data_IF_943702971111
#
_entry.id   IF_943702971111
#
_cell.length_a   1.000
_cell.length_b   1.000
_cell.length_c   1.000
_cell.angle_alpha   90.00
_cell.angle_beta   90.00
_cell.angle_gamma   90.00
#
_symmetry.space_group_name_H-M   'P 1'
#
loop_
_entity.id
_entity.type
_entity.pdbx_description
1 polymer ?
#
# COMPACT_ATOMS: atom_id res chain seq x y z
N UNK A 1 4.64 13.62 -39.77
CA UNK A 1 5.22 12.91 -38.59
C UNK A 1 4.18 13.35 -37.08
N UNK A 2 2.96 13.19 -36.80
CA UNK A 2 2.30 13.69 -35.98
C UNK A 2 2.66 12.99 -35.09
N UNK A 3 3.24 13.49 -33.57
CA UNK A 3 3.41 13.06 -32.54
C UNK A 3 0.99 13.22 -32.18
N UNK A 4 0.85 11.60 -31.72
CA UNK A 4 0.07 11.25 -31.55
C UNK A 4 -0.66 12.31 -30.04
N UNK A 5 -1.40 13.28 -30.14
CA UNK A 5 -1.49 13.67 -28.59
C UNK A 5 -2.20 12.49 -28.01
N UNK A 6 -1.51 12.08 -27.23
CA UNK A 6 -1.79 11.09 -25.97
C UNK A 6 -2.35 11.94 -25.09
N UNK A 7 -3.83 12.01 -24.39
CA UNK A 7 -4.62 12.22 -23.55
C UNK A 7 -4.09 11.41 -22.59
N UNK A 8 -2.81 11.38 -21.50
CA UNK A 8 -2.64 10.73 -20.08
C UNK A 8 -3.22 11.01 -19.16
N UNK A 9 -4.00 10.09 -18.67
CA UNK A 9 -4.83 10.52 -17.21
C UNK A 9 -3.86 9.39 -16.01
N UNK A 10 -3.99 10.18 -14.80
CA UNK A 10 -3.49 9.66 -13.50
C UNK A 10 -4.83 8.85 -13.02
N UNK A 11 -4.74 7.37 -12.93
CA UNK A 11 -5.30 6.20 -12.16
C UNK A 11 -4.75 5.88 -11.15
N UNK A 12 -5.53 5.64 -10.14
CA UNK A 12 -5.30 4.58 -8.83
C UNK A 12 -6.10 3.40 -9.03
N UNK A 13 -4.92 2.46 -9.31
CA UNK A 13 -5.55 0.63 -9.17
C UNK A 13 -5.91 0.56 -7.45
N UNK A 14 -7.31 0.49 -7.18
CA UNK A 14 -7.72 0.27 -6.47
C UNK A 14 -7.56 -1.21 -5.51
N UNK A 15 -7.19 -1.95 -6.08
CA UNK A 15 -6.58 -3.39 -5.84
C UNK A 15 -5.41 -3.91 -5.44
N UNK A 16 -4.26 -2.52 -5.62
CA UNK A 16 -2.91 -2.93 -5.40
C UNK A 16 -2.14 -1.35 -4.95
N UNK A 17 -3.69 -0.70 -4.80
CA UNK A 17 -2.77 0.74 -4.31
C UNK A 17 -1.57 1.93 -4.74
N UNK A 18 -1.14 1.45 -6.31
CA UNK A 18 -0.60 2.25 -7.26
C UNK A 18 -1.18 3.47 -7.55
N UNK A 19 -0.76 4.44 -7.73
CA UNK A 19 -1.11 5.33 -8.53
C UNK A 19 -0.18 5.32 -10.30
N UNK A 20 -0.41 5.53 -10.89
CA UNK A 20 0.13 5.06 -12.18
C UNK A 20 -0.65 6.09 -13.61
N UNK A 21 -0.15 6.40 -14.72
CA UNK A 21 -0.36 7.17 -15.45
C UNK A 21 -0.59 6.97 -16.83
N UNK A 22 -1.54 6.64 -17.50
CA UNK A 22 -2.14 5.81 -18.82
C UNK A 22 -2.96 6.49 -19.80
N UNK A 23 -2.19 6.29 -20.98
CA UNK A 23 -3.15 6.59 -22.37
C UNK A 23 -4.59 6.30 -22.14
N UNK A 24 -5.71 7.55 -22.09
CA UNK A 24 -7.00 7.03 -21.85
C UNK A 24 -8.03 6.35 -22.93
N UNK A 25 -7.05 6.13 -24.07
CA UNK A 25 -7.61 4.82 -24.85
C UNK A 25 -7.13 3.61 -24.61
N UNK A 26 -6.45 3.19 -22.89
CA UNK A 26 -6.48 2.08 -22.27
C UNK A 26 -7.41 2.20 -21.08
N UNK A 27 -8.16 3.02 -21.03
CA UNK A 27 -9.38 3.10 -19.95
C UNK A 27 -10.76 2.79 -20.44
N UNK A 28 -11.37 1.79 -19.77
CA UNK A 28 -12.61 1.42 -20.41
C UNK A 28 -13.36 1.10 -18.90
N UNK A 29 -15.07 1.19 -19.37
CA UNK A 29 -16.17 1.40 -18.16
C UNK A 29 -15.89 0.14 -17.70
N UNK A 30 -16.10 0.01 -16.40
CA UNK A 30 -16.26 -0.62 -15.44
C UNK A 30 -17.46 -1.30 -15.82
N UNK A 31 -17.92 -2.82 -15.66
CA UNK A 31 -19.20 -3.54 -15.69
C UNK A 31 -19.41 -3.56 -14.45
N UNK A 32 -20.60 -3.44 -14.07
CA UNK A 32 -20.79 -3.25 -12.91
C UNK A 32 -20.54 -4.79 -12.01
N UNK A 33 -21.20 -5.46 -12.58
CA UNK A 33 -20.54 -7.81 -12.32
C UNK A 33 -18.67 -7.19 -11.82
N UNK A 34 -17.81 -6.72 -11.84
CA UNK A 34 -16.74 -6.06 -11.60
C UNK A 34 -16.53 -5.48 -10.22
N UNK A 35 -17.43 -4.47 -10.06
CA UNK A 35 -17.09 -3.56 -9.51
C UNK A 35 -18.30 -3.98 -7.80
N UNK A 36 -18.62 -5.20 -7.80
CA UNK A 36 -19.42 -5.70 -6.56
C UNK A 36 -18.58 -5.85 -5.28
N UNK A 37 -17.04 -6.50 -5.49
CA UNK A 37 -16.21 -6.28 -4.54
C UNK A 37 -15.42 -4.90 -4.03
N UNK A 38 -15.36 -5.29 -2.51
CA UNK A 38 -14.54 -4.17 -1.99
C UNK A 38 -13.23 -3.93 -2.76
N UNK A 39 -12.63 -2.56 -2.56
CA UNK A 39 -11.35 -2.45 -2.85
C UNK A 39 -10.51 -3.37 -2.24
N UNK A 40 -9.40 -4.01 -2.63
CA UNK A 40 -8.33 -5.00 -2.31
C UNK A 40 -7.56 -4.10 -1.24
N UNK A 41 -6.85 -3.47 -1.89
CA UNK A 41 -5.97 -2.68 -1.07
C UNK A 41 -6.27 -1.77 0.34
N UNK A 42 -5.75 -1.82 0.83
CA UNK A 42 -5.96 -1.66 2.43
C UNK A 42 -5.16 -0.70 2.54
N UNK A 43 -5.06 0.52 2.71
CA UNK A 43 -4.21 1.96 3.34
C UNK A 43 -3.90 1.79 4.82
N UNK A 44 -2.68 1.44 5.39
CA UNK A 44 -2.25 0.88 6.92
C UNK A 44 -0.93 1.49 7.17
N UNK A 45 -0.98 2.30 8.24
CA UNK A 45 0.04 2.44 8.66
C UNK A 45 0.96 1.47 10.11
N UNK A 46 2.06 1.43 10.03
CA UNK A 46 2.73 0.87 11.30
C UNK A 46 2.43 1.65 12.59
N UNK A 47 1.40 0.78 13.78
CA UNK A 47 1.64 1.02 14.78
C UNK A 47 2.76 1.24 15.42
N UNK A 48 2.69 2.94 16.28
CA UNK A 48 3.53 3.21 17.46
C UNK A 48 5.37 2.64 16.93
N UNK A 49 5.30 3.28 15.36
CA UNK A 49 6.60 3.62 14.46
C UNK A 49 6.61 4.98 14.20
N UNK A 50 7.74 5.87 13.85
CA UNK A 50 7.40 7.17 13.39
C UNK A 50 9.18 7.13 12.91
N UNK A 51 9.54 8.00 11.70
CA UNK A 51 10.84 8.28 11.60
C UNK A 51 12.03 8.70 12.70
N UNK A 52 12.87 8.30 13.01
CA UNK A 52 13.90 8.96 13.80
C UNK A 52 14.67 9.86 13.87
N UNK A 53 14.23 10.89 12.69
CA UNK A 53 15.02 11.88 12.73
C UNK A 53 14.22 12.80 12.00
N UNK A 54 13.52 14.22 12.08
CA UNK A 54 12.30 15.08 11.37
C UNK A 54 11.33 14.46 11.23
N UNK A 55 10.27 14.63 10.05
CA UNK A 55 9.34 14.27 9.94
C UNK A 55 8.66 13.68 9.02
N UNK A 56 9.77 12.98 8.18
CA UNK A 56 10.13 11.81 6.95
C UNK A 56 10.77 10.81 7.20
N UNK A 57 10.14 9.52 6.65
CA UNK A 57 11.05 8.46 6.80
C UNK A 57 12.28 8.44 5.78
N UNK A 58 13.14 8.53 5.73
CA UNK A 58 14.55 8.22 5.48
C UNK A 58 14.58 7.08 4.08
N UNK A 59 15.42 7.15 3.53
CA UNK A 59 15.22 6.25 2.13
C UNK A 59 15.88 4.32 2.73
N UNK A 60 16.60 4.69 4.12
CA UNK A 60 17.27 3.29 4.40
C UNK A 60 16.22 2.61 4.84
N UNK A 61 15.42 3.49 5.83
CA UNK A 61 14.12 2.85 6.81
C UNK A 61 13.11 1.99 5.99
N UNK A 62 12.88 3.13 4.87
CA UNK A 62 11.97 2.42 3.87
C UNK A 62 12.28 0.85 2.74
N UNK A 63 13.88 1.15 2.57
CA UNK A 63 14.20 0.22 1.67
C UNK A 63 14.42 -0.87 3.08
N UNK A 64 14.94 -0.91 4.54
CA UNK A 64 15.05 -1.95 5.10
C UNK A 64 13.46 -2.64 5.57
N UNK A 65 12.51 -2.01 5.58
CA UNK A 65 11.17 -2.14 5.75
C UNK A 65 10.42 -2.85 4.58
N UNK A 66 10.87 -2.78 3.16
CA UNK A 66 10.87 -2.88 1.96
C UNK A 66 10.96 -4.28 2.40
N UNK A 67 12.62 -4.44 2.79
CA UNK A 67 13.29 -6.30 2.57
C UNK A 67 12.32 -6.85 3.83
N UNK A 68 11.94 -6.29 4.64
CA UNK A 68 11.35 -7.29 5.52
C UNK A 68 10.05 -7.63 5.47
N UNK A 69 9.14 -7.41 4.58
CA UNK A 69 7.91 -7.71 3.85
C UNK A 69 7.81 -8.51 3.08
N UNK A 70 9.19 -8.22 2.01
CA UNK A 70 9.52 -8.79 0.45
C UNK A 70 9.32 -10.35 0.84
N UNK A 71 7.81 -10.76 -0.07
CA UNK A 71 7.65 -11.95 -0.18
C UNK A 71 7.39 -13.26 1.22
N UNK A 72 7.12 -12.40 2.08
CA UNK A 72 6.99 -13.02 3.15
C UNK A 72 5.43 -12.95 3.55
N UNK A 73 5.31 -14.23 4.34
CA UNK A 73 3.93 -14.09 4.60
C UNK A 73 3.50 -13.17 6.16
N UNK A 74 2.68 -12.49 6.05
CA UNK A 74 2.65 -11.62 7.50
C UNK A 74 1.07 -11.97 8.04
N UNK A 75 1.51 -12.22 9.76
CA UNK A 75 -0.22 -11.74 10.11
C UNK A 75 -0.13 -10.26 10.21
N UNK A 76 -1.84 -9.32 9.99
CA UNK A 76 -1.74 -8.11 10.56
C UNK A 76 -2.71 -8.44 11.74
N UNK A 77 -2.32 -7.38 12.82
CA UNK A 77 -3.28 -7.09 13.69
C UNK A 77 -3.97 -5.36 13.70
N UNK A 78 -4.89 -5.26 13.73
CA UNK A 78 -5.28 -3.65 13.99
C UNK A 78 -5.26 -3.89 15.02
N UNK A 79 -5.14 -2.20 15.42
CA UNK A 79 -4.71 -1.45 16.29
C UNK A 79 -5.74 -0.21 16.56
N UNK A 80 -5.80 0.36 15.57
CA UNK A 80 -6.66 1.67 15.79
C UNK A 80 -7.74 1.73 14.06
N UNK A 81 -8.68 2.32 13.82
CA UNK A 81 -9.35 2.73 12.57
C UNK A 81 -8.92 4.25 12.67
N UNK A 82 -8.35 4.80 11.95
CA UNK A 82 -8.44 6.03 11.44
C UNK A 82 -9.43 6.10 10.15
N UNK A 83 -10.96 6.66 10.64
CA UNK A 83 -12.18 6.46 10.02
C UNK A 83 -12.45 7.45 8.61
N UNK A 84 -11.76 9.06 9.18
CA UNK A 84 -12.14 9.82 8.15
C UNK A 84 -10.70 9.77 7.26
N UNK A 85 -9.64 9.34 7.38
CA UNK A 85 -8.55 9.41 6.79
C UNK A 85 -8.55 8.31 5.62
N UNK A 86 -9.10 7.04 6.25
CA UNK A 86 -9.26 6.04 5.58
C UNK A 86 -8.14 4.80 5.91
N UNK A 87 -7.51 5.05 6.89
CA UNK A 87 -5.99 4.55 7.80
C UNK A 87 -6.48 3.12 8.25
N UNK A 88 -5.85 2.41 8.54
CA UNK A 88 -5.56 1.41 9.27
C UNK A 88 -4.02 1.56 10.36
N UNK A 89 -4.37 1.73 11.51
CA UNK A 89 -2.92 1.32 12.51
C UNK A 89 -2.48 0.04 12.49
N UNK A 90 -1.37 -0.63 12.05
CA UNK A 90 -1.70 -1.97 12.25
C UNK A 90 -0.15 -2.14 12.78
N UNK A 91 -0.24 -3.44 13.78
CA UNK A 91 1.00 -4.33 13.78
C UNK A 91 1.11 -5.32 12.68
N UNK A 92 2.58 -5.56 12.23
CA UNK A 92 2.92 -6.91 11.13
C UNK A 92 4.12 -7.60 12.23
N UNK A 93 3.16 -8.98 12.03
CA UNK A 93 3.79 -10.14 12.51
C UNK A 93 4.23 -11.14 10.93
N UNK A 94 5.75 -11.17 11.25
CA UNK A 94 6.08 -12.70 9.99
C UNK A 94 6.18 -13.94 10.87
N UNK A 95 4.87 -14.64 10.61
CA UNK A 95 5.59 -16.44 10.99
C UNK A 95 6.05 -17.32 10.56
N UNK A 96 7.39 -16.61 11.48
CA UNK A 96 8.42 -18.10 11.24
C UNK A 96 7.98 -18.69 12.51
N UNK A 97 8.40 -20.00 12.38
CA UNK A 97 7.50 -21.15 13.23
C UNK A 97 7.66 -21.52 14.65
N UNK A 98 9.12 -20.56 15.39
CA UNK A 98 9.29 -20.70 16.74
C UNK A 98 8.92 -19.31 17.22
N UNK A 99 9.22 -18.35 16.62
CA UNK A 99 8.92 -16.83 17.67
C UNK A 99 8.59 -15.93 16.71
N UNK A 100 7.38 -15.18 16.52
CA UNK A 100 6.92 -14.13 15.75
C UNK A 100 7.44 -13.10 15.54
N UNK A 101 7.94 -12.63 14.56
CA UNK A 101 8.94 -11.30 15.11
C UNK A 101 8.12 -9.88 14.33
N UNK A 102 8.00 -9.13 15.23
CA UNK A 102 7.18 -7.82 14.71
C UNK A 102 8.05 -6.79 14.03
N UNK A 103 7.61 -6.77 12.96
CA UNK A 103 8.42 -5.78 11.83
C UNK A 103 8.66 -4.69 12.34
N UNK A 104 7.69 -3.60 13.37
CA UNK A 104 7.99 -2.51 14.06
C UNK A 104 9.29 -2.29 15.16
N UNK A 105 9.76 -3.43 15.38
CA UNK A 105 11.06 -3.58 16.46
C UNK A 105 12.19 -4.08 15.94
N UNK A 106 12.73 -3.94 14.41
CA UNK A 106 13.77 -4.03 13.92
C UNK A 106 13.89 -2.83 13.13
#
# INVERSE_FOLDING_TARGET
>A
NCLLNLNIVEVFLIDYGILMECSTENVFYLRTKFGQRPQQAVRATLFNVGPSHGHSWNFDAVEQFSRLIHKVNLAATLKKIHSDDKVLDVMLVRNDEDLGINVGDK
#
